data_IF_002103707472
#
_entry.id   IF_002103707472
#
_cell.length_a   1.000
_cell.length_b   1.000
_cell.length_c   1.000
_cell.angle_alpha   90.00
_cell.angle_beta   90.00
_cell.angle_gamma   90.00
#
_symmetry.space_group_name_H-M   'P 1'
#
loop_
_entity.id
_entity.type
_entity.pdbx_description
1 polymer ?
#
# COMPACT_ATOMS: atom_id res chain seq x y z
N UNK A 1 10.98 -0.73 -3.96
CA UNK A 1 9.77 -0.37 -3.56
C UNK A 1 9.24 -0.44 -1.76
N UNK A 2 9.21 0.81 -1.64
CA UNK A 2 8.49 1.05 0.14
C UNK A 2 7.14 0.40 -0.45
N UNK A 3 6.96 -0.34 0.77
CA UNK A 3 5.22 -0.61 1.54
C UNK A 3 5.27 0.48 2.84
N UNK A 4 4.35 1.50 3.10
CA UNK A 4 4.06 1.63 3.76
C UNK A 4 2.42 1.53 4.24
N UNK A 5 2.43 1.25 5.78
CA UNK A 5 1.25 0.76 6.36
C UNK A 5 0.79 1.87 7.57
N UNK A 6 -0.05 2.43 7.15
CA UNK A 6 -1.12 3.76 7.77
C UNK A 6 -2.31 2.85 8.16
N UNK A 7 -2.85 3.60 9.08
CA UNK A 7 -4.11 3.50 9.81
C UNK A 7 -4.37 4.66 9.89
N UNK A 8 -5.72 5.12 9.25
CA UNK A 8 -6.63 5.72 9.88
C UNK A 8 -7.99 5.79 10.09
N UNK A 9 -8.98 6.84 10.75
CA UNK A 9 -10.55 6.97 11.39
C UNK A 9 -11.04 7.53 10.27
N UNK A 10 -12.05 6.54 9.41
CA UNK A 10 -13.30 7.36 8.79
C UNK A 10 -14.66 7.59 9.85
N UNK A 11 -15.27 8.70 9.16
CA UNK A 11 -16.24 8.76 10.18
C UNK A 11 -16.72 9.58 11.44
N UNK A 12 -15.93 10.26 12.20
CA UNK A 12 -15.36 10.67 13.89
C UNK A 12 -14.93 8.96 14.11
N UNK A 13 -14.06 8.47 13.79
CA UNK A 13 -12.88 7.44 14.71
C UNK A 13 -14.03 6.23 14.73
N UNK A 14 -15.52 6.19 13.90
CA UNK A 14 -16.02 4.71 14.09
C UNK A 14 -15.84 3.82 13.20
N UNK A 15 -14.56 4.32 12.33
CA UNK A 15 -14.35 3.12 11.24
C UNK A 15 -12.71 3.18 10.90
N UNK A 16 -11.71 2.06 11.56
CA UNK A 16 -10.52 1.90 11.51
C UNK A 16 -10.32 1.28 10.18
N UNK A 17 -9.88 2.24 8.93
CA UNK A 17 -9.33 1.34 7.89
C UNK A 17 -7.61 1.83 7.27
N UNK A 18 -7.10 0.73 6.88
CA UNK A 18 -5.79 0.50 6.61
C UNK A 18 -5.48 1.50 5.30
N UNK A 19 -4.33 2.42 5.39
CA UNK A 19 -4.30 2.91 3.73
C UNK A 19 -3.09 2.27 3.81
N UNK A 20 -2.70 1.12 2.45
CA UNK A 20 -1.57 0.58 1.99
C UNK A 20 -0.62 1.60 0.84
N UNK A 21 -0.11 1.91 1.65
CA UNK A 21 0.68 3.12 -0.13
C UNK A 21 1.97 2.33 -0.35
N UNK A 22 2.24 2.14 -1.94
CA UNK A 22 3.50 1.84 -2.36
C UNK A 22 4.11 3.02 -3.10
N UNK A 23 5.44 3.39 -2.42
CA UNK A 23 6.20 4.24 -2.93
C UNK A 23 7.89 3.92 -3.47
N UNK A 24 7.99 4.40 -4.23
CA UNK A 24 9.15 4.04 -5.05
C UNK A 24 10.04 5.38 -4.65
N UNK A 25 10.94 4.56 -4.18
CA UNK A 25 12.31 5.08 -3.21
C UNK A 25 13.13 6.07 -4.17
N UNK A 26 13.17 5.08 -5.33
CA UNK A 26 14.21 5.92 -6.02
C UNK A 26 13.99 7.74 -6.22
N UNK A 27 12.45 7.67 -6.70
CA UNK A 27 11.94 9.08 -7.33
C UNK A 27 11.17 9.55 -6.44
N UNK A 28 10.97 8.79 -4.97
CA UNK A 28 10.29 9.04 -3.71
C UNK A 28 8.33 9.51 -4.74
N UNK A 29 8.13 8.95 -5.38
CA UNK A 29 6.95 9.15 -6.04
C UNK A 29 6.07 7.96 -5.33
N UNK A 30 4.99 8.61 -5.00
CA UNK A 30 3.70 7.19 -4.59
C UNK A 30 3.09 6.76 -6.00
N UNK A 31 3.06 5.76 -6.18
CA UNK A 31 3.09 4.71 -7.46
C UNK A 31 1.45 3.78 -7.50
N UNK A 32 0.95 3.48 -6.12
CA UNK A 32 -0.38 3.10 -6.11
C UNK A 32 -0.81 2.94 -4.53
N UNK A 33 -1.87 3.67 -4.62
CA UNK A 33 -2.67 3.49 -2.89
C UNK A 33 -4.27 2.49 -3.19
N UNK A 34 -4.14 2.14 -1.86
CA UNK A 34 -5.69 1.37 -1.64
C UNK A 34 -6.02 1.20 -0.53
N UNK A 35 -7.10 1.16 0.27
CA UNK A 35 -8.03 1.31 1.82
C UNK A 35 -8.64 0.16 1.78
N UNK A 36 -8.33 -0.57 2.71
CA UNK A 36 -8.73 -1.90 2.96
C UNK A 36 -8.75 -2.26 4.87
N UNK A 37 -8.68 -3.29 5.04
CA UNK A 37 -9.06 -4.05 6.48
C UNK A 37 -6.70 -4.17 6.68
N UNK A 38 -6.42 -4.53 7.95
CA UNK A 38 -5.28 -5.25 8.06
C UNK A 38 -5.35 -6.93 7.81
N UNK A 39 -4.50 -6.96 6.37
CA UNK A 39 -4.40 -8.00 5.99
C UNK A 39 -4.25 -8.34 3.91
N UNK A 40 -3.75 -9.31 4.44
CA UNK A 40 -3.49 -9.65 2.62
C UNK A 40 -4.27 -9.28 1.61
N UNK A 41 -5.53 -9.80 1.99
CA UNK A 41 -6.43 -9.20 0.83
C UNK A 41 -6.36 -7.94 0.55
N UNK A 42 -6.05 -6.71 1.38
CA UNK A 42 -5.52 -5.39 0.74
C UNK A 42 -3.99 -5.22 0.44
N UNK A 43 -3.19 -6.12 0.67
CA UNK A 43 -1.91 -6.00 -0.03
C UNK A 43 -2.06 -6.27 -1.56
N UNK A 44 -3.04 -7.27 -1.92
CA UNK A 44 -2.83 -8.02 -3.06
C UNK A 44 -3.62 -7.29 -4.26
N UNK A 45 -5.18 -6.45 -3.48
CA UNK A 45 -5.85 -5.58 -4.15
C UNK A 45 -4.24 -4.27 -4.67
N UNK A 46 -3.87 -3.46 -3.45
CA UNK A 46 -2.81 -3.01 -4.19
C UNK A 46 -1.52 -3.39 -4.97
N UNK A 47 -1.31 -4.70 -5.13
CA UNK A 47 -0.28 -5.29 -6.24
C UNK A 47 -1.00 -5.56 -7.80
N UNK A 48 -2.45 -5.59 -7.34
CA UNK A 48 -2.97 -5.65 -8.77
C UNK A 48 -3.21 -3.84 -9.22
N UNK A 49 -3.34 -3.68 -8.69
CA UNK A 49 -3.34 -1.87 -8.43
C UNK A 49 -1.57 -1.47 -9.44
N UNK A 50 -1.00 -2.00 -9.31
CA UNK A 50 0.52 -1.16 -9.43
C UNK A 50 0.42 -1.81 -11.41
N UNK A 51 0.85 -0.96 -11.83
CA UNK A 51 1.36 -0.94 -13.54
C UNK A 51 2.24 -1.98 -13.59
N UNK A 52 1.86 -2.62 -14.56
CA UNK A 52 3.02 -4.20 -14.84
C UNK A 52 4.44 -3.83 -15.01
N UNK A 53 4.80 -3.07 -15.32
CA UNK A 53 6.62 -2.18 -14.90
C UNK A 53 7.08 -2.87 -13.99
N UNK A 54 6.04 -2.79 -12.59
CA UNK A 54 6.46 -3.31 -11.21
C UNK A 54 6.47 -4.30 -10.83
N UNK A 55 5.41 -5.65 -11.62
CA UNK A 55 5.66 -6.65 -11.21
C UNK A 55 6.63 -7.42 -11.32
N UNK A 56 7.60 -6.92 -12.24
CA UNK A 56 8.77 -7.46 -12.65
C UNK A 56 10.48 -7.49 -11.77
N UNK A 57 10.28 -6.15 -11.73
CA UNK A 57 11.68 -5.86 -10.76
C UNK A 57 11.37 -5.08 -9.77
N UNK A 58 10.54 -5.27 -8.61
CA UNK A 58 10.66 -4.31 -7.36
C UNK A 58 10.90 -5.50 -6.15
N UNK A 59 11.67 -5.26 -5.20
CA UNK A 59 12.11 -5.83 -4.52
C UNK A 59 11.20 -4.57 -3.33
N UNK A 60 10.21 -5.81 -2.61
CA UNK A 60 9.45 -5.26 -1.59
C UNK A 60 10.09 -5.33 0.15
N UNK A 61 10.45 -3.96 0.43
CA UNK A 61 10.95 -4.27 1.84
C UNK A 61 9.60 -3.72 2.89
N UNK A 62 9.05 -4.56 3.19
CA UNK A 62 7.96 -4.59 4.43
C UNK A 62 8.67 -5.24 5.67
N UNK A 63 8.86 -4.02 6.71
CA UNK A 63 9.29 -4.08 8.08
C UNK A 63 8.31 -4.92 8.63
N UNK A 64 8.16 -6.35 8.93
CA UNK A 64 7.45 -7.05 10.31
C UNK A 64 8.04 -6.42 11.44
#
# INVERSE_FOLDING_TARGET
MELDEMWTFIGRKKRKVWLWLAVERASRRIVAWTFGCRGETTASRLWQALPTRYHRHCWYFTDE
#
